data_IF_541064023756
#
_entry.id   IF_541064023756
#
_cell.length_a   1.000
_cell.length_b   1.000
_cell.length_c   1.000
_cell.angle_alpha   90.00
_cell.angle_beta   90.00
_cell.angle_gamma   90.00
#
_symmetry.space_group_name_H-M   'P 1'
#
loop_
_entity.id
_entity.type
_entity.pdbx_description
1 polymer ?
#
# COMPACT_ATOMS: atom_id res chain seq x y z
N UNK A 1 0.13 -20.47 11.52
CA UNK A 1 0.13 -19.23 11.71
C UNK A 1 0.56 -18.66 12.76
N UNK A 2 0.18 -19.75 14.01
CA UNK A 2 1.09 -19.68 15.11
C UNK A 2 2.63 -19.13 15.06
N UNK A 3 3.42 -20.25 14.33
CA UNK A 3 4.53 -20.10 14.44
C UNK A 3 5.01 -18.18 13.82
N UNK A 4 4.28 -18.08 13.03
CA UNK A 4 4.79 -16.34 12.49
C UNK A 4 4.25 -15.23 13.66
N UNK A 5 3.02 -15.52 14.67
CA UNK A 5 2.43 -14.99 15.40
C UNK A 5 3.10 -14.91 17.08
N UNK A 6 4.08 -16.06 17.29
CA UNK A 6 4.88 -16.14 18.24
C UNK A 6 5.30 -15.41 18.93
N UNK A 7 5.10 -14.54 20.29
CA UNK A 7 6.01 -13.39 20.47
C UNK A 7 7.74 -13.78 20.44
N UNK A 8 8.13 -12.58 20.07
CA UNK A 8 9.80 -12.84 20.31
C UNK A 8 10.47 -12.55 21.88
N UNK A 9 10.82 -13.95 21.97
CA UNK A 9 12.09 -14.40 23.78
C UNK A 9 13.16 -13.88 23.00
N UNK A 10 13.87 -13.54 24.60
CA UNK A 10 14.29 -12.56 24.11
C UNK A 10 16.23 -13.39 23.87
N UNK A 11 15.74 -14.87 23.40
CA UNK A 11 17.43 -15.24 22.96
C UNK A 11 16.82 -16.80 22.29
N UNK A 12 15.94 -16.10 21.36
CA UNK A 12 15.37 -17.28 20.36
C UNK A 12 16.62 -17.29 19.56
N UNK A 13 16.87 -19.05 19.05
CA UNK A 13 17.54 -19.41 18.33
C UNK A 13 17.41 -18.89 16.83
N UNK A 14 18.54 -18.79 16.02
CA UNK A 14 18.19 -18.36 14.88
C UNK A 14 17.70 -19.13 13.70
N UNK A 15 17.42 -20.56 14.07
CA UNK A 15 16.39 -21.54 13.36
C UNK A 15 14.65 -21.08 13.29
N UNK A 16 14.56 -20.53 14.77
CA UNK A 16 13.25 -20.13 14.82
C UNK A 16 13.17 -19.02 13.91
N UNK A 17 13.90 -18.19 14.29
CA UNK A 17 13.67 -16.72 13.31
C UNK A 17 13.21 -16.96 12.07
N UNK A 18 14.50 -18.08 11.42
CA UNK A 18 14.25 -18.28 10.25
C UNK A 18 12.92 -19.18 9.69
N UNK A 19 12.40 -20.21 10.56
CA UNK A 19 11.34 -20.73 10.40
C UNK A 19 9.77 -19.30 10.85
N UNK A 20 10.37 -18.67 11.52
CA UNK A 20 9.24 -17.64 11.68
C UNK A 20 8.70 -16.89 10.30
N UNK A 21 10.00 -16.47 9.76
CA UNK A 21 10.21 -15.45 8.66
C UNK A 21 9.38 -16.50 7.77
N UNK A 22 10.12 -17.53 7.37
CA UNK A 22 8.93 -18.52 6.21
C UNK A 22 7.96 -19.00 6.82
N UNK A 23 7.32 -18.98 7.90
CA UNK A 23 5.77 -18.94 7.99
C UNK A 23 5.21 -17.83 7.49
N UNK A 24 5.87 -16.55 7.90
CA UNK A 24 5.40 -15.39 7.51
C UNK A 24 5.24 -15.07 6.43
N UNK A 25 6.19 -15.53 5.38
CA UNK A 25 5.88 -15.43 3.59
C UNK A 25 5.07 -16.49 3.05
N UNK A 26 4.90 -17.76 3.90
CA UNK A 26 3.70 -18.61 3.09
C UNK A 26 2.58 -18.03 2.92
N UNK A 27 1.88 -17.51 4.82
CA UNK A 27 0.77 -16.74 4.71
C UNK A 27 1.14 -15.83 4.04
N UNK A 28 1.36 -14.60 3.54
CA UNK A 28 1.75 -13.22 2.72
C UNK A 28 1.26 -14.21 1.37
N UNK A 29 1.75 -15.16 0.98
CA UNK A 29 1.51 -16.17 -0.75
C UNK A 29 -0.09 -16.33 -0.03
N UNK A 30 -0.33 -16.87 0.98
CA UNK A 30 -1.64 -17.62 0.78
C UNK A 30 -2.96 -16.39 0.85
N UNK A 31 -2.28 -15.33 1.47
CA UNK A 31 -3.55 -13.94 1.52
C UNK A 31 -3.53 -13.45 0.32
N UNK A 32 -2.65 -13.60 -0.88
CA UNK A 32 -2.54 -12.72 -1.96
C UNK A 32 -4.31 -13.05 -3.13
N UNK A 33 -4.98 -11.93 -3.17
CA UNK A 33 -5.98 -12.05 -3.74
C UNK A 33 -6.88 -13.61 -3.68
N UNK A 34 -7.11 -13.84 -2.18
CA UNK A 34 -7.95 -14.69 -1.90
C UNK A 34 -8.28 -14.38 -0.24
N UNK A 35 -9.69 -13.65 -0.66
CA UNK A 35 -10.55 -13.07 0.16
C UNK A 35 -10.85 -14.21 1.70
N UNK A 36 -10.94 -15.57 1.05
CA UNK A 36 -11.37 -16.13 2.49
C UNK A 36 -10.26 -16.46 2.92
N UNK A 37 -8.76 -16.42 2.48
CA UNK A 37 -8.10 -16.56 3.36
C UNK A 37 -7.29 -15.94 4.04
N UNK A 38 -7.78 -14.22 3.44
CA UNK A 38 -7.67 -12.85 4.74
C UNK A 38 -8.65 -13.41 5.80
N UNK A 39 -9.47 -13.55 5.29
CA UNK A 39 -10.57 -13.77 6.00
C UNK A 39 -10.25 -15.00 7.54
N UNK A 40 -10.12 -16.41 7.05
CA UNK A 40 -9.81 -16.71 8.15
C UNK A 40 -8.59 -16.57 8.97
N UNK A 41 -7.51 -15.99 8.12
CA UNK A 41 -6.02 -15.53 8.79
C UNK A 41 -6.86 -14.59 10.02
N UNK A 42 -7.54 -13.46 9.85
CA UNK A 42 -7.97 -12.43 10.82
C UNK A 42 -8.86 -12.83 11.68
N UNK A 43 -9.83 -14.17 11.82
CA UNK A 43 -10.53 -14.93 12.15
C UNK A 43 -9.70 -16.00 13.16
N UNK A 44 -9.30 -16.51 12.85
CA UNK A 44 -8.41 -17.47 13.86
C UNK A 44 -7.02 -17.17 15.15
N UNK A 45 -6.76 -15.86 14.37
CA UNK A 45 -5.81 -15.65 15.55
C UNK A 45 -6.28 -14.25 16.59
N UNK A 46 -7.86 -15.00 16.58
CA UNK A 46 -8.77 -14.02 17.84
C UNK A 46 -8.51 -12.58 17.86
N UNK A 47 -8.90 -12.33 16.94
CA UNK A 47 -8.75 -10.59 16.19
C UNK A 47 -8.04 -9.65 17.58
N UNK A 48 -6.40 -10.43 17.02
CA UNK A 48 -5.08 -9.73 17.33
C UNK A 48 -4.21 -9.40 16.52
N UNK A 49 -4.76 -10.17 15.05
CA UNK A 49 -3.88 -10.20 14.00
C UNK A 49 -3.03 -8.88 13.52
N UNK A 50 -4.25 -7.80 13.48
CA UNK A 50 -3.72 -6.45 12.62
C UNK A 50 -3.05 -6.20 13.76
N UNK A 51 -3.10 -5.88 15.08
CA UNK A 51 -2.15 -5.35 16.15
C UNK A 51 -0.79 -5.93 16.15
N UNK A 52 -0.76 -7.65 16.16
CA UNK A 52 0.57 -8.19 15.57
C UNK A 52 0.87 -7.42 14.59
N UNK A 53 0.61 -7.74 13.17
CA UNK A 53 1.21 -7.40 12.30
C UNK A 53 1.67 -5.38 11.94
N UNK A 54 0.65 -5.10 13.25
CA UNK A 54 1.09 -3.69 12.88
C UNK A 54 2.44 -3.36 14.03
N UNK A 55 2.50 -3.91 15.02
CA UNK A 55 3.56 -4.39 15.95
C UNK A 55 5.30 -4.42 15.26
N UNK A 56 4.78 -5.32 14.41
CA UNK A 56 6.09 -6.24 13.73
C UNK A 56 6.38 -5.15 12.29
N UNK A 57 5.58 -3.96 11.81
CA UNK A 57 6.12 -3.08 11.06
C UNK A 57 7.58 -2.06 11.67
N UNK A 58 7.50 -2.47 12.54
CA UNK A 58 8.59 -1.75 13.50
C UNK A 58 9.90 -2.72 13.50
N UNK A 59 9.57 -3.54 13.38
CA UNK A 59 10.31 -5.13 12.76
C UNK A 59 11.66 -4.43 11.53
N UNK A 60 12.39 -4.40 11.44
CA UNK A 60 13.09 -4.87 9.99
C UNK A 60 13.24 -6.35 9.42
N UNK A 61 13.01 -6.94 10.51
CA UNK A 61 12.97 -8.65 10.07
C UNK A 61 11.73 -9.04 9.22
N UNK A 62 10.50 -8.46 10.04
CA UNK A 62 9.01 -8.92 9.49
C UNK A 62 8.49 -8.13 8.88
N UNK A 63 9.16 -6.33 8.73
CA UNK A 63 8.20 -5.49 8.38
C UNK A 63 7.70 -5.55 6.94
N UNK A 64 8.12 -5.71 6.02
CA UNK A 64 7.55 -6.60 4.79
C UNK A 64 6.92 -7.51 4.59
N UNK A 65 6.65 -8.53 5.41
CA UNK A 65 5.90 -9.72 5.45
C UNK A 65 4.22 -9.42 6.26
N UNK A 66 4.70 -8.63 7.42
CA UNK A 66 3.65 -7.80 8.28
C UNK A 66 2.67 -6.93 7.49
N UNK A 67 3.85 -6.02 6.53
CA UNK A 67 2.81 -5.27 5.45
C UNK A 67 2.51 -5.35 4.38
N UNK A 68 2.81 -6.59 4.13
CA UNK A 68 2.05 -7.27 3.03
C UNK A 68 1.09 -8.04 3.07
N UNK A 69 0.75 -8.80 4.64
CA UNK A 69 0.09 -9.36 5.57
C UNK A 69 -1.40 -8.43 5.73
N UNK A 70 -1.03 -7.12 6.07
CA UNK A 70 -1.75 -6.51 6.46
C UNK A 70 -2.37 -5.36 5.60
N UNK A 71 -2.02 -5.33 4.28
CA UNK A 71 -2.25 -5.03 3.11
C UNK A 71 -3.35 -5.85 2.05
N UNK A 72 -2.70 -7.00 2.41
CA UNK A 72 -3.94 -7.85 1.73
C UNK A 72 -4.97 -8.04 2.82
N UNK A 73 -5.18 -8.25 3.67
CA UNK A 73 -6.40 -8.17 4.89
C UNK A 73 -6.86 -7.05 4.59
N UNK A 74 -6.48 -6.09 4.86
CA UNK A 74 -7.03 -4.52 4.44
C UNK A 74 -8.10 -4.53 2.69
N UNK A 75 -7.21 -5.34 1.65
CA UNK A 75 -7.94 -5.37 0.37
C UNK A 75 -9.11 -6.23 0.22
N UNK A 76 -8.99 -7.22 1.07
CA UNK A 76 -9.88 -8.93 0.66
C UNK A 76 -10.68 -9.34 2.11
N UNK A 77 -10.50 -8.67 3.22
CA UNK A 77 -11.31 -8.70 4.78
C UNK A 77 -11.94 -7.54 4.99
N UNK A 78 -11.73 -6.55 4.26
CA UNK A 78 -12.06 -4.81 5.05
C UNK A 78 -13.35 -5.56 5.54
N UNK A 79 -14.43 -5.94 5.11
CA UNK A 79 -15.49 -6.08 5.59
C UNK A 79 -16.32 -6.54 6.81
N UNK A 80 -14.71 -7.43 7.11
CA UNK A 80 -14.62 -7.94 8.34
C UNK A 80 -13.80 -7.63 9.60
N UNK A 81 -13.43 -6.32 9.40
CA UNK A 81 -12.61 -5.61 10.29
C UNK A 81 -13.35 -4.97 11.27
N UNK A 82 -13.03 -5.33 12.47
CA UNK A 82 -13.61 -4.72 13.76
C UNK A 82 -12.99 -3.38 14.14
N UNK A 83 -14.20 -2.43 14.66
CA UNK A 83 -13.99 -1.17 15.25
C UNK A 83 -12.69 -1.16 16.36
N UNK A 84 -11.91 -2.11 17.00
CA UNK A 84 -10.98 -2.25 17.59
C UNK A 84 -9.57 -2.57 16.60
N UNK A 85 -10.01 -3.29 15.46
CA UNK A 85 -8.60 -3.37 14.17
C UNK A 85 -8.95 -1.88 13.08
N UNK A 86 -9.80 -1.27 13.38
CA UNK A 86 -9.71 0.42 12.03
C UNK A 86 -8.81 1.31 13.48
N UNK A 87 -9.15 1.11 14.92
CA UNK A 87 -8.67 2.01 15.85
C UNK A 87 -6.93 1.86 15.11
N UNK A 88 -6.20 0.49 15.70
CA UNK A 88 -5.07 -0.12 15.55
C UNK A 88 -4.42 0.66 14.13
N UNK A 89 -5.30 0.15 13.31
CA UNK A 89 -4.80 1.23 12.06
C UNK A 89 -4.54 2.29 11.93
N UNK A 90 -5.81 3.32 12.28
CA UNK A 90 -5.38 4.32 12.23
C UNK A 90 -3.83 4.89 13.45
N UNK A 91 -3.52 4.43 15.09
CA UNK A 91 -2.62 4.26 15.70
C UNK A 91 -1.40 3.93 14.93
N UNK A 92 -1.42 3.35 13.40
CA UNK A 92 -0.17 2.81 13.03
C UNK A 92 0.35 3.70 11.48
N UNK A 93 -1.21 4.71 11.32
CA UNK A 93 -0.92 5.47 9.97
C UNK A 93 0.60 6.10 10.16
N UNK A 94 0.88 7.37 11.30
CA UNK A 94 1.88 7.96 11.01
C UNK A 94 3.24 7.20 10.89
N UNK A 95 3.38 5.99 11.58
CA UNK A 95 4.40 5.07 11.05
C UNK A 95 4.81 4.60 9.74
N UNK A 96 3.55 4.22 9.24
CA UNK A 96 3.81 4.07 8.00
C UNK A 96 3.74 5.07 6.65
N UNK A 97 3.44 6.19 6.98
CA UNK A 97 3.48 7.50 6.37
C UNK A 97 4.99 8.55 6.69
N UNK A 98 5.29 7.89 8.11
CA UNK A 98 6.78 8.50 8.01
C UNK A 98 7.86 7.77 7.11
N UNK A 99 7.84 6.44 7.07
CA UNK A 99 8.62 5.28 6.72
C UNK A 99 8.46 5.37 4.90
N UNK A 100 7.23 5.67 3.85
CA UNK A 100 7.60 6.14 3.03
C UNK A 100 7.96 7.41 2.64
N UNK A 101 8.35 8.08 3.48
CA UNK A 101 9.29 9.04 3.34
C UNK A 101 11.05 9.23 2.96
N UNK A 102 11.15 7.93 3.59
CA UNK A 102 12.49 7.64 2.87
C UNK A 102 13.03 6.51 2.76
N UNK A 103 11.61 5.67 2.68
CA UNK A 103 12.20 4.00 2.05
C UNK A 103 12.44 4.03 0.66
N UNK A 104 13.10 3.22 -0.18
CA UNK A 104 13.23 3.11 -1.24
C UNK A 104 12.92 1.45 -1.70
N UNK A 105 13.26 0.82 -2.97
CA UNK A 105 12.90 -0.26 -3.14
C UNK A 105 11.84 -1.07 -3.15
N UNK A 106 11.95 -2.41 -2.83
CA UNK A 106 10.38 -3.50 -2.56
C UNK A 106 9.90 -3.12 -0.92
N UNK A 107 10.59 -2.34 -0.38
CA UNK A 107 10.22 -1.68 1.11
C UNK A 107 9.35 -0.39 0.44
N UNK A 108 9.94 0.29 -0.23
CA UNK A 108 8.97 1.45 -0.42
C UNK A 108 7.44 0.69 -1.38
N UNK A 109 7.64 -0.05 -2.00
CA UNK A 109 6.81 -0.48 -2.55
C UNK A 109 5.55 -1.38 -1.74
N UNK A 110 6.05 -2.03 -0.96
CA UNK A 110 5.23 -2.75 -0.32
C UNK A 110 4.55 -1.70 1.12
N UNK A 111 5.08 -0.74 1.59
CA UNK A 111 4.75 0.41 2.20
C UNK A 111 3.82 1.27 1.56
N UNK A 112 3.51 1.71 -0.06
CA UNK A 112 2.72 2.84 -0.76
C UNK A 112 1.16 1.71 -0.93
N UNK A 113 1.53 0.09 -0.94
CA UNK A 113 0.59 -0.47 -1.23
C UNK A 113 -0.60 -0.73 0.16
N UNK A 114 0.39 -0.96 1.24
CA UNK A 114 -0.42 -0.36 2.58
C UNK A 114 -1.12 0.50 2.74
N UNK A 115 -0.77 1.69 2.88
CA UNK A 115 -1.38 3.08 2.61
C UNK A 115 -2.19 3.29 1.87
N UNK A 116 -1.88 2.91 0.84
CA UNK A 116 -3.02 2.70 -0.07
C UNK A 116 -4.51 2.21 0.27
N UNK A 117 -4.39 0.88 0.63
CA UNK A 117 -4.74 0.40 1.65
C UNK A 117 -5.86 0.75 2.77
N UNK A 118 -5.37 1.34 3.73
CA UNK A 118 -5.03 2.12 5.03
C UNK A 118 -6.06 3.05 4.42
N UNK A 119 -5.65 3.96 3.37
CA UNK A 119 -6.44 5.51 2.70
C UNK A 119 -8.37 5.10 2.35
N UNK A 120 -7.69 3.75 2.02
CA UNK A 120 -9.49 3.05 1.49
C UNK A 120 -10.21 2.42 2.77
N UNK A 121 -9.66 2.43 3.62
CA UNK A 121 -10.33 1.51 4.43
C UNK A 121 -10.81 2.37 5.82
N UNK A 122 -9.25 3.57 6.10
CA UNK A 122 -9.99 4.24 7.25
C UNK A 122 -9.54 6.04 6.88
N UNK A 123 -9.87 7.13 5.43
CA UNK A 123 -9.90 7.49 4.30
C UNK A 123 -9.91 8.44 5.87
N UNK A 124 -11.27 8.81 6.91
CA UNK A 124 -11.27 9.98 7.34
C UNK A 124 -10.05 10.16 8.36
N UNK A 125 -9.54 8.91 8.69
CA UNK A 125 -8.35 9.19 9.73
C UNK A 125 -6.80 8.90 9.36
N UNK A 126 -6.75 8.56 7.96
CA UNK A 126 -5.68 9.08 7.07
C UNK A 126 -5.55 10.37 6.38
N UNK A 127 -6.52 10.99 6.03
CA UNK A 127 -6.72 12.40 5.57
C UNK A 127 -6.30 13.06 7.38
N UNK A 128 -6.83 13.09 8.05
CA UNK A 128 -6.54 13.39 9.01
C UNK A 128 -5.04 13.23 9.89
N UNK A 129 -4.58 12.58 9.86
CA UNK A 129 -2.83 12.41 10.09
C UNK A 129 -2.00 13.26 9.49
N UNK A 130 -2.65 13.00 8.12
CA UNK A 130 -1.41 14.13 7.20
C UNK A 130 -1.64 15.42 7.30
N UNK A 131 -2.70 15.82 7.65
CA UNK A 131 -3.59 17.25 7.64
C UNK A 131 -2.14 17.64 9.31
N UNK A 132 -2.61 16.56 10.39
CA UNK A 132 -1.88 17.05 12.05
C UNK A 132 -0.23 17.50 11.81
N UNK A 133 0.09 16.51 10.88
CA UNK A 133 1.33 16.49 10.84
C UNK A 133 1.83 17.48 9.44
N UNK A 134 1.18 18.06 9.05
CA UNK A 134 1.34 18.94 8.10
C UNK A 134 2.28 18.68 6.94
N UNK A 135 2.13 17.19 6.61
CA UNK A 135 3.15 16.70 5.42
C UNK A 135 2.09 16.56 4.50
N UNK A 136 0.89 16.58 4.21
CA UNK A 136 0.01 16.62 3.42
C UNK A 136 0.37 16.84 1.77
N UNK A 137 1.34 17.87 1.56
CA UNK A 137 1.99 18.43 0.18
C UNK A 137 3.17 17.40 -0.03
N UNK A 138 3.53 17.22 1.38
CA UNK A 138 5.15 16.44 1.29
C UNK A 138 5.30 14.91 0.92
N UNK A 139 4.27 14.86 1.37
CA UNK A 139 3.60 13.16 1.12
C UNK A 139 3.06 13.02 -0.62
N UNK A 140 1.93 13.55 -1.20
CA UNK A 140 1.71 13.90 -2.51
C UNK A 140 3.40 14.36 -3.38
N UNK A 141 3.93 14.95 -2.99
CA UNK A 141 5.21 15.25 -3.85
C UNK A 141 6.12 14.38 -3.35
N UNK A 142 6.05 13.42 -2.82
CA UNK A 142 7.04 12.04 -2.71
C UNK A 142 6.65 11.09 -3.25
N UNK A 143 5.25 11.02 -3.26
CA UNK A 143 4.36 9.96 -4.84
C UNK A 143 5.23 10.46 -6.08
N UNK A 144 5.18 11.48 -6.34
CA UNK A 144 5.37 12.22 -7.40
C UNK A 144 6.65 11.94 -7.98
N UNK A 145 7.52 12.52 -7.18
CA UNK A 145 8.84 12.44 -6.83
C UNK A 145 9.33 10.86 -7.43
N UNK A 146 8.89 9.70 -6.61
CA UNK A 146 9.04 8.12 -6.60
C UNK A 146 8.12 7.81 -8.23
N UNK A 147 7.09 8.71 -8.72
CA UNK A 147 6.88 7.94 -10.24
C UNK A 147 7.73 8.50 -11.15
N UNK A 148 8.58 9.86 -11.02
CA UNK A 148 9.05 10.32 -11.89
C UNK A 148 10.63 9.17 -12.05
N UNK A 149 11.33 8.88 -10.67
CA UNK A 149 12.31 8.20 -11.07
C UNK A 149 12.09 6.89 -10.85
N UNK A 150 11.07 6.35 -11.57
CA UNK A 150 10.20 5.11 -11.97
C UNK A 150 9.74 5.09 -12.97
N UNK A 151 9.62 6.27 -13.83
CA UNK A 151 9.94 6.29 -15.52
C UNK A 151 9.64 4.89 -16.51
N UNK A 152 10.38 4.38 -16.36
CA UNK A 152 11.37 3.05 -16.94
C UNK A 152 11.08 2.00 -15.47
N UNK A 153 10.55 0.59 -16.04
CA UNK A 153 9.56 -0.12 -14.87
C UNK A 153 11.08 -0.43 -14.55
N UNK A 154 10.68 -0.81 -13.33
CA UNK A 154 12.66 -1.84 -12.83
C UNK A 154 11.87 -3.17 -12.40
N UNK A 155 12.67 -4.12 -12.82
CA UNK A 155 12.30 -5.57 -13.11
C UNK A 155 11.88 -5.71 -11.44
N UNK A 156 13.21 -4.81 -10.00
CA UNK A 156 12.44 -5.86 -9.10
C UNK A 156 11.49 -5.04 -8.02
N UNK A 157 10.93 -4.00 -8.66
CA UNK A 157 10.10 -3.42 -7.94
C UNK A 157 8.55 -3.27 -9.06
N UNK A 158 8.38 -3.75 -9.60
CA UNK A 158 7.63 -3.24 -10.82
C UNK A 158 6.00 -2.67 -10.30
N UNK A 159 5.43 -2.96 -9.06
CA UNK A 159 4.38 -2.59 -8.94
C UNK A 159 4.22 -1.21 -8.09
N UNK A 160 5.51 -0.43 -8.19
CA UNK A 160 5.54 0.96 -7.31
C UNK A 160 4.44 2.34 -8.18
N UNK A 161 4.93 1.79 -9.35
CA UNK A 161 4.25 2.93 -10.19
C UNK A 161 2.45 2.55 -10.01
N UNK A 162 1.75 1.28 -10.54
CA UNK A 162 0.80 0.96 -10.09
C UNK A 162 0.12 1.29 -8.92
N UNK A 163 1.11 1.25 -7.50
CA UNK A 163 0.76 1.42 -5.63
C UNK A 163 0.49 3.01 -6.36
N UNK A 164 1.54 4.03 -6.32
CA UNK A 164 1.13 5.07 -6.42
C UNK A 164 -0.08 5.76 -6.97
N UNK A 165 -0.20 5.16 -8.66
CA UNK A 165 -1.88 5.71 -9.02
C UNK A 165 -3.06 5.05 -7.85
N UNK A 166 -3.16 3.88 -7.32
CA UNK A 166 -3.56 3.29 -6.66
C UNK A 166 -4.53 4.50 -5.45
N UNK A 167 -3.00 4.74 -4.79
CA UNK A 167 -2.76 5.85 -3.74
C UNK A 167 -3.63 6.89 -4.29
N UNK A 168 -3.17 7.59 -5.32
CA UNK A 168 -3.77 9.03 -5.90
C UNK A 168 -5.10 8.98 -5.95
N UNK A 169 -5.32 8.11 -6.53
CA UNK A 169 -7.29 7.45 -6.99
C UNK A 169 -7.65 7.71 -5.33
N UNK A 170 -7.50 6.89 -4.50
CA UNK A 170 -8.05 6.48 -3.10
C UNK A 170 -8.04 7.87 -2.58
N UNK A 171 -6.67 8.89 -2.88
CA UNK A 171 -6.75 10.25 -2.08
C UNK A 171 -8.03 10.85 -2.71
N UNK A 172 -7.99 11.11 -3.90
CA UNK A 172 -8.51 12.18 -4.56
C UNK A 172 -9.86 11.63 -4.85
N UNK A 173 -10.59 10.41 -4.74
CA UNK A 173 -11.99 10.40 -4.74
C UNK A 173 -12.54 10.34 -3.52
N UNK A 174 -11.69 10.64 -2.64
CA UNK A 174 -12.20 10.58 -0.92
C UNK A 174 -12.40 12.57 -0.44
N UNK A 175 -11.21 13.21 -1.41
CA UNK A 175 -10.90 14.61 -0.62
C UNK A 175 -10.65 15.23 -2.32
N UNK A 176 -11.11 15.85 -2.71
CA UNK A 176 -11.21 16.18 -4.06
C UNK A 176 -10.17 17.47 -4.11
N UNK A 177 -9.17 18.04 -2.50
CA UNK A 177 -8.66 19.12 -2.36
C UNK A 177 -7.03 18.56 -3.02
N UNK A 178 -6.56 16.52 -3.10
CA UNK A 178 -5.45 16.47 -3.44
C UNK A 178 -5.55 16.15 -4.91
N UNK A 179 -6.76 16.82 -5.87
CA UNK A 179 -6.62 16.88 -6.83
C UNK A 179 -5.89 17.99 -7.75
N UNK A 180 -5.76 19.12 -7.43
CA UNK A 180 -5.06 20.29 -7.09
C UNK A 180 -3.92 20.24 -6.70
N UNK A 181 -3.13 19.69 -5.63
CA UNK A 181 -1.67 19.36 -5.00
C UNK A 181 -1.47 17.76 -6.55
N UNK A 182 -1.79 16.91 -6.73
CA UNK A 182 -1.12 16.22 -7.72
C UNK A 182 -1.19 16.85 -9.06
N UNK A 183 -1.98 17.62 -9.23
CA UNK A 183 -2.00 18.95 -10.92
C UNK A 183 -0.46 19.83 -10.20
N UNK A 184 -0.29 20.39 -9.53
CA UNK A 184 0.42 20.68 -9.09
C UNK A 184 1.70 20.43 -8.86
N UNK A 185 1.93 19.02 -8.58
CA UNK A 185 3.24 18.17 -9.06
C UNK A 185 3.55 17.82 -10.40
N UNK A 186 2.50 18.01 -10.86
CA UNK A 186 2.77 17.65 -12.75
C UNK A 186 2.49 16.47 -12.71
N UNK A 187 1.28 15.52 -12.21
CA UNK A 187 0.91 13.82 -12.12
C UNK A 187 0.67 14.08 -13.80
N UNK A 188 -0.18 14.91 -14.42
CA UNK A 188 -0.57 14.88 -15.89
C UNK A 188 0.44 14.08 -16.60
N UNK A 189 1.52 15.34 -16.91
CA UNK A 189 2.46 14.55 -17.73
C UNK A 189 3.08 13.17 -17.08
N UNK A 190 3.21 13.15 -15.65
CA UNK A 190 3.51 11.79 -15.59
C UNK A 190 3.03 10.71 -15.81
N UNK A 191 1.59 10.89 -15.69
CA UNK A 191 0.82 9.91 -16.35
C UNK A 191 1.16 9.52 -17.60
N UNK A 192 1.39 10.86 -18.48
CA UNK A 192 1.82 10.16 -19.92
C UNK A 192 2.28 9.30 -20.37
N UNK A 193 3.50 9.73 -19.62
CA UNK A 193 4.90 8.94 -19.84
C UNK A 193 4.80 7.42 -19.07
N UNK A 194 3.95 7.61 -18.29
CA UNK A 194 3.85 6.18 -17.68
C UNK A 194 2.89 5.30 -18.55
N UNK A 195 2.31 5.53 -19.33
CA UNK A 195 1.39 5.59 -20.42
C UNK A 195 2.29 4.73 -21.21
N UNK A 196 3.25 5.59 -22.29
CA UNK A 196 4.14 5.54 -23.38
C UNK A 196 5.00 4.30 -22.71
N UNK A 197 5.45 3.88 -21.27
CA UNK A 197 6.68 3.37 -20.76
C UNK A 197 6.09 2.05 -20.57
N UNK A 198 4.79 1.79 -19.99
CA UNK A 198 4.16 0.60 -19.37
C UNK A 198 4.17 -0.85 -19.96
N UNK A 199 4.73 -1.66 -18.82
CA UNK A 199 5.40 -2.84 -19.23
C UNK A 199 4.17 -3.83 -18.37
N UNK A 200 4.26 -5.09 -19.73
CA UNK A 200 3.48 -6.23 -19.06
C UNK A 200 3.36 -6.72 -17.41
N UNK A 201 4.94 -6.68 -17.26
CA UNK A 201 5.45 -6.93 -15.66
C UNK A 201 4.30 -6.20 -14.71
N UNK A 202 4.00 -4.94 -14.89
CA UNK A 202 3.03 -4.19 -14.08
C UNK A 202 1.60 -5.08 -13.49
N UNK A 203 1.48 -5.10 -14.39
CA UNK A 203 0.51 -6.60 -14.51
C UNK A 203 0.85 -7.45 -13.52
N UNK A 204 1.75 -7.57 -13.17
CA UNK A 204 1.75 -9.38 -12.51
C UNK A 204 2.40 -8.64 -10.78
N UNK A 205 1.88 -9.41 -10.05
CA UNK A 205 2.30 -9.50 -8.08
C UNK A 205 3.41 -10.29 -8.73
N UNK A 206 4.44 -9.71 -8.01
CA UNK A 206 5.99 -10.43 -8.10
C UNK A 206 5.57 -11.46 -6.52
N UNK A 207 6.23 -12.25 -6.25
CA UNK A 207 6.80 -12.98 -5.25
C UNK A 207 7.93 -12.99 -4.90
N UNK A 208 8.35 -12.86 -3.35
CA UNK A 208 9.53 -12.74 -2.91
C UNK A 208 9.92 -14.47 -3.18
N UNK A 209 10.85 -14.91 -3.40
CA UNK A 209 11.08 -16.36 -3.92
C UNK A 209 10.51 -16.43 -5.33
N UNK A 210 11.92 -18.09 -6.30
CA UNK A 210 11.62 -17.63 -7.32
C UNK A 210 10.36 -18.55 -8.20
N UNK A 211 9.16 -18.41 -7.45
CA UNK A 211 8.24 -19.36 -7.56
C UNK A 211 6.34 -18.66 -8.18
N UNK A 212 6.37 -17.64 -8.71
CA UNK A 212 5.31 -17.23 -9.56
C UNK A 212 4.84 -15.85 -9.88
N UNK A 213 4.12 -16.01 -10.81
CA UNK A 213 3.45 -14.32 -11.06
C UNK A 213 2.10 -14.50 -11.15
N UNK A 214 1.25 -13.52 -10.57
CA UNK A 214 -0.55 -13.66 -10.52
C UNK A 214 -0.55 -12.31 -11.15
N UNK A 215 -1.62 -12.30 -11.86
CA UNK A 215 -2.13 -11.01 -12.90
C UNK A 215 -3.04 -10.68 -11.88
N UNK A 216 -3.10 -9.13 -11.44
CA UNK A 216 -3.65 -8.16 -11.15
C UNK A 216 -5.35 -8.05 -11.70
N UNK A 217 -6.05 -8.15 -10.60
CA UNK A 217 -7.73 -7.81 -11.30
C UNK A 217 -7.62 -6.95 -12.19
N UNK A 218 -7.20 -5.64 -12.31
CA UNK A 218 -7.16 -4.59 -13.04
C UNK A 218 -5.78 -4.13 -13.77
N UNK A 219 -5.69 -3.99 -15.20
CA UNK A 219 -4.88 -3.43 -15.43
C UNK A 219 -3.92 -2.32 -15.14
N UNK A 220 -2.63 -1.52 -15.02
CA UNK A 220 -2.61 -0.73 -15.46
C UNK A 220 -2.67 0.61 -16.06
N UNK A 221 -3.43 0.45 -17.59
CA UNK A 221 -3.79 1.41 -18.23
C UNK A 221 -4.86 1.50 -17.76
N UNK A 222 -6.28 0.84 -17.00
CA UNK A 222 -6.88 1.51 -16.09
C UNK A 222 -6.96 2.37 -15.28
N UNK A 223 -5.39 2.23 -14.69
CA UNK A 223 -5.48 3.04 -13.39
C UNK A 223 -4.99 4.51 -13.81
N UNK A 224 -4.16 4.42 -14.82
CA UNK A 224 -3.56 5.76 -15.76
C UNK A 224 -5.03 6.69 -16.05
N UNK A 225 -5.79 5.69 -17.04
CA UNK A 225 -6.90 6.46 -17.35
C UNK A 225 -8.30 7.35 -16.50
N UNK A 226 -8.31 6.03 -14.81
CA UNK A 226 -9.21 6.89 -14.20
C UNK A 226 -8.32 8.17 -13.33
N UNK A 227 -7.21 7.91 -12.78
CA UNK A 227 -6.38 8.84 -12.78
C UNK A 227 -5.96 10.39 -13.48
N UNK A 228 -5.96 9.80 -14.60
CA UNK A 228 -6.05 11.28 -15.85
C UNK A 228 -7.43 11.61 -15.93
N UNK A 229 -8.83 10.45 -15.47
CA UNK A 229 -10.14 11.55 -15.52
C UNK A 229 -10.13 12.16 -14.54
N UNK A 230 -10.09 12.02 -13.44
CA UNK A 230 -10.21 12.58 -11.68
C UNK A 230 -8.99 14.10 -11.85
N UNK A 231 -8.04 13.90 -12.34
CA UNK A 231 -7.42 14.97 -12.88
C UNK A 231 -8.14 16.37 -13.28
N UNK A 232 -8.79 15.39 -14.12
CA UNK A 232 -9.14 16.18 -15.28
C UNK A 232 -10.44 16.97 -14.92
N UNK A 233 -11.24 16.65 -14.02
CA UNK A 233 -12.95 17.51 -13.38
C UNK A 233 -12.32 18.18 -12.99
N UNK A 234 -10.82 18.44 -12.32
CA UNK A 234 -10.31 20.51 -11.55
C UNK A 234 -11.36 21.52 -12.41
N UNK A 235 -10.48 20.80 -14.06
CA UNK A 235 -10.12 21.91 -15.18
C UNK A 235 -11.69 22.52 -15.53
N UNK A 236 -12.89 21.63 -15.22
CA UNK A 236 -14.07 21.58 -15.64
C UNK A 236 -14.66 22.69 -14.66
N UNK A 237 -14.35 22.66 -13.17
CA UNK A 237 -15.21 23.48 -12.18
C UNK A 237 -14.51 24.45 -12.25
N UNK A 238 -13.38 25.12 -12.70
CA UNK A 238 -12.43 26.58 -13.01
C UNK A 238 -13.45 27.37 -14.19
N UNK A 239 -13.72 26.32 -15.42
CA UNK A 239 -14.44 27.34 -16.90
C UNK A 239 -15.62 27.54 -16.54
N UNK A 240 -16.54 27.06 -15.77
CA UNK A 240 -17.76 27.82 -15.11
C UNK A 240 -18.13 28.62 -14.75
N UNK A 241 -17.12 29.24 -13.74
CA UNK A 241 -17.29 30.76 -12.64
C UNK A 241 -16.49 31.60 -13.14
N UNK A 242 -16.21 31.59 -14.44
CA UNK A 242 -15.37 32.47 -15.32
C UNK A 242 -16.64 33.41 -16.30
#
# INVERSE_FOLDING_TARGET
>A
MEAFLKPEESLIANDERLLRKAAGQALAMLAIDCARNCVVMLQEANHVFIKKLTSMIHDDSYRYVAASLLRNVCLHARCELKDSDLVVLSCSLREVLERIMDAEGAELEILIGLSSQMCKVIPADFILELEHSQTSAKFVKRLVDVLNANMEPRAHCPGIRRLILEQAIHMMEYDPRYVSWFSECSMMESLSKVEETASKAENYIMFWGDAGLMEYSDLLSYLVVKTKQLLALSHHNQRVQH
#
